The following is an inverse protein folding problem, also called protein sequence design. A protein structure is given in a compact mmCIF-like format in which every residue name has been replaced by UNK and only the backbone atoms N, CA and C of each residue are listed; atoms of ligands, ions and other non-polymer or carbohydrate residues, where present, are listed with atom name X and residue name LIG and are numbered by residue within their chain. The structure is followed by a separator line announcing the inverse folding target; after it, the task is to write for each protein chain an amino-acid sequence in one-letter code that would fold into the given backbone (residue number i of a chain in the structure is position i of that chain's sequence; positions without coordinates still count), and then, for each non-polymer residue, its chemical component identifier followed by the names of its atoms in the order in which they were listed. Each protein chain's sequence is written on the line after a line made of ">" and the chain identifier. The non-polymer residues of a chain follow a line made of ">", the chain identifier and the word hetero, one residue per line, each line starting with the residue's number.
data_IF_508037732498
#
_entry.id   IF_508037732498
#
_cell.length_a   1.000
_cell.length_b   1.000
_cell.length_c   1.000
_cell.angle_alpha   90.00
_cell.angle_beta   90.00
_cell.angle_gamma   90.00
#
_symmetry.space_group_name_H-M   'P 1'
#
loop_
_entity.id
_entity.type
_entity.pdbx_description
1 polymer ?
#
# COMPACT_ATOMS: atom_id res chain seq x y z
N UNK A 1 -3.34 -15.74 1.36
CA UNK A 1 -2.45 -14.28 2.09
C UNK A 1 -1.60 -15.16 3.54
N UNK A 2 -2.31 -15.01 4.49
CA UNK A 2 -1.77 -16.05 5.89
C UNK A 2 -1.17 -17.33 5.88
N UNK A 3 -2.07 -18.49 4.86
CA UNK A 3 -1.02 -19.95 4.74
C UNK A 3 -0.08 -19.60 3.90
N UNK A 4 -0.30 -18.93 2.98
CA UNK A 4 1.16 -18.95 2.24
C UNK A 4 2.12 -18.27 2.77
N UNK A 5 1.88 -17.16 3.51
CA UNK A 5 2.89 -16.79 4.48
C UNK A 5 3.23 -17.76 5.17
N UNK A 6 2.78 -18.08 6.31
CA UNK A 6 2.87 -19.11 7.34
C UNK A 6 3.43 -20.56 7.30
N UNK A 7 2.43 -20.82 6.59
CA UNK A 7 2.37 -22.56 6.14
C UNK A 7 3.09 -23.34 5.24
N UNK A 8 3.17 -22.05 4.13
CA UNK A 8 3.82 -22.77 2.44
C UNK A 8 5.33 -22.05 2.97
N UNK A 9 5.82 -20.54 3.94
CA UNK A 9 7.16 -20.13 3.97
C UNK A 9 7.32 -19.10 2.63
N UNK A 10 6.41 -18.59 1.85
CA UNK A 10 6.21 -17.59 1.01
C UNK A 10 7.02 -16.32 1.42
N UNK A 11 7.80 -15.94 0.59
CA UNK A 11 8.65 -14.73 1.09
C UNK A 11 7.73 -13.39 0.42
N UNK A 12 6.63 -13.27 0.18
CA UNK A 12 6.14 -12.03 -0.48
C UNK A 12 4.50 -12.94 -0.62
N UNK A 13 3.58 -11.72 0.13
CA UNK A 13 1.71 -12.11 -0.84
C UNK A 13 1.69 -10.85 -1.54
N UNK A 14 1.19 -10.86 -2.64
CA UNK A 14 -0.08 -9.81 -3.41
C UNK A 14 -1.59 -10.13 -2.57
N UNK A 15 -1.84 -8.71 -2.07
CA UNK A 15 -3.20 -8.55 -1.63
C UNK A 15 -3.91 -6.95 -2.13
N UNK A 16 -5.08 -7.02 -2.40
CA UNK A 16 -5.71 -6.24 -2.39
C UNK A 16 -5.84 -4.84 -1.01
N UNK A 17 -5.37 -3.87 -1.24
CA UNK A 17 -5.84 -3.24 -0.42
C UNK A 17 -5.95 -1.57 -0.93
N UNK A 18 -6.87 -0.68 -0.34
CA UNK A 18 -7.02 0.35 -0.71
C UNK A 18 -7.95 1.09 0.34
N UNK A 19 -8.38 2.39 0.41
CA UNK A 19 -9.16 3.09 1.61
C UNK A 19 -10.70 2.21 1.61
N UNK A 20 -11.26 1.89 0.65
CA UNK A 20 -12.41 0.98 0.85
C UNK A 20 -12.77 -0.40 0.68
N UNK A 21 -11.10 -1.01 0.93
CA UNK A 21 -10.84 -2.60 0.93
C UNK A 21 -9.87 -3.01 2.07
N UNK A 22 -10.35 -3.14 3.06
CA UNK A 22 -9.53 -3.33 4.10
C UNK A 22 -9.26 -4.90 4.86
N UNK A 23 -10.23 -6.16 3.64
CA UNK A 23 -10.70 -7.29 4.31
C UNK A 23 -9.06 -8.34 4.37
N UNK A 24 -8.29 -7.66 3.43
CA UNK A 24 -6.67 -8.39 3.73
C UNK A 24 -5.98 -8.13 4.51
N UNK A 25 -6.64 -6.52 6.00
CA UNK A 25 -5.51 -6.11 6.91
C UNK A 25 -4.99 -6.83 7.80
N UNK A 26 -5.40 -8.19 8.05
CA UNK A 26 -4.54 -9.60 8.73
C UNK A 26 -3.72 -10.15 8.06
N UNK A 27 -3.44 -9.93 6.28
CA UNK A 27 -2.08 -10.94 5.89
C UNK A 27 -1.34 -9.69 6.14
N UNK A 28 -1.44 -8.21 5.88
CA UNK A 28 -0.24 -7.31 6.42
C UNK A 28 0.32 -7.39 7.61
N UNK A 29 -0.90 -7.66 8.38
CA UNK A 29 0.03 -7.76 10.20
C UNK A 29 0.86 -9.20 10.51
N UNK A 30 -0.02 -10.09 9.30
CA UNK A 30 0.85 -11.54 9.30
C UNK A 30 2.25 -11.68 9.21
N UNK A 31 2.45 -10.72 7.56
CA UNK A 31 3.70 -10.37 7.11
C UNK A 31 4.52 -9.72 7.88
N UNK A 32 4.28 -8.49 8.47
CA UNK A 32 5.00 -8.25 9.03
C UNK A 32 5.73 -8.74 10.11
N UNK A 33 5.00 -9.82 11.24
CA UNK A 33 5.16 -10.24 12.08
C UNK A 33 5.98 -11.66 12.05
N UNK A 34 6.44 -11.95 10.35
CA UNK A 34 6.86 -12.92 9.89
C UNK A 34 8.26 -12.94 9.07
N UNK A 35 8.51 -11.25 8.95
CA UNK A 35 9.27 -10.25 8.01
C UNK A 35 9.20 -10.47 6.77
N UNK A 36 8.12 -10.91 6.35
CA UNK A 36 7.63 -10.98 4.95
C UNK A 36 6.76 -9.78 4.68
N UNK A 37 7.33 -9.98 2.73
CA UNK A 37 6.89 -8.79 2.04
C UNK A 37 5.58 -8.17 1.53
N UNK A 38 4.82 -7.60 1.39
CA UNK A 38 3.83 -7.64 0.58
C UNK A 38 4.23 -6.48 -0.16
N UNK A 39 2.83 -6.76 -1.92
CA UNK A 39 2.53 -6.40 -2.79
C UNK A 39 1.10 -5.99 -3.18
N UNK A 40 0.86 -4.69 -3.21
CA UNK A 40 -0.24 -4.12 -2.84
C UNK A 40 -0.84 -4.08 -4.75
N UNK A 41 -1.95 -4.73 -4.93
CA UNK A 41 -3.20 -4.61 -6.14
C UNK A 41 -3.85 -3.95 -6.34
N UNK A 42 -4.61 -3.33 -6.86
CA UNK A 42 -5.67 -2.63 -6.74
C UNK A 42 -5.80 -1.97 -5.89
N UNK A 43 -4.62 -1.16 -5.83
CA UNK A 43 -4.79 0.32 -4.97
C UNK A 43 -6.20 0.99 -5.17
N UNK A 44 -5.85 1.37 -6.56
CA UNK A 44 -6.85 2.29 -7.08
C UNK A 44 -8.33 1.77 -7.48
N UNK A 45 -9.13 0.91 -6.99
CA UNK A 45 -10.23 0.13 -6.90
C UNK A 45 -10.53 -0.34 -8.30
N UNK A 46 -9.34 -0.64 -9.42
CA UNK A 46 -9.51 -1.05 -11.01
C UNK A 46 -9.89 -0.43 -11.75
N UNK A 47 -9.68 1.58 -11.26
CA UNK A 47 -10.18 2.37 -11.92
C UNK A 47 -10.93 3.38 -11.61
N UNK A 48 -12.07 2.22 -10.54
CA UNK A 48 -12.79 3.61 -10.19
C UNK A 48 -12.64 4.77 -9.20
N UNK A 49 -11.57 5.12 -9.37
CA UNK A 49 -11.33 6.23 -8.32
C UNK A 49 -12.25 7.03 -7.66
N UNK A 50 -13.46 7.52 -8.22
CA UNK A 50 -14.81 8.20 -7.65
C UNK A 50 -15.05 7.52 -6.16
N UNK A 51 -14.82 6.36 -6.10
CA UNK A 51 -15.11 5.16 -4.78
C UNK A 51 -14.50 5.59 -4.00
N UNK A 52 -12.96 6.01 -4.07
CA UNK A 52 -11.98 6.80 -2.86
C UNK A 52 -12.56 7.80 -2.83
N UNK A 53 -13.21 8.59 -2.89
CA UNK A 53 -13.86 10.56 -2.42
C UNK A 53 -12.39 11.56 -2.88
N UNK A 54 -12.27 12.62 -2.52
CA UNK A 54 -11.56 13.12 -2.72
C UNK A 54 -10.14 13.23 -2.40
N UNK A 55 -9.49 13.65 -3.48
CA UNK A 55 -8.01 13.56 -3.62
C UNK A 55 -7.79 11.67 -3.64
N UNK A 56 -8.18 11.34 -4.81
CA UNK A 56 -7.99 9.56 -4.57
C UNK A 56 -6.93 8.84 -4.94
N UNK A 57 -5.67 9.26 -5.54
CA UNK A 57 -4.37 8.96 -5.63
C UNK A 57 -4.08 9.18 -4.56
N UNK A 58 -3.48 10.25 -3.77
CA UNK A 58 -3.23 10.64 -2.29
C UNK A 58 -3.68 9.85 -1.05
N UNK A 59 -4.59 10.28 -1.03
CA UNK A 59 -5.65 9.33 -0.11
C UNK A 59 -5.32 8.02 0.38
N UNK A 60 -5.00 7.30 -1.15
CA UNK A 60 -4.97 5.85 -1.33
C UNK A 60 -3.30 5.81 -0.96
N UNK A 61 -2.33 6.87 -1.36
CA UNK A 61 -0.92 6.11 -1.05
C UNK A 61 -0.88 6.30 0.34
N UNK A 62 -1.65 7.17 0.92
CA UNK A 62 -1.86 7.93 2.66
C UNK A 62 -1.97 6.28 3.32
N UNK A 63 -3.17 5.71 3.19
CA UNK A 63 -3.75 4.06 3.63
C UNK A 63 -2.22 3.40 3.54
N UNK A 64 -1.99 2.93 2.46
CA UNK A 64 -1.37 1.68 1.81
C UNK A 64 0.28 2.00 2.58
N UNK A 65 0.36 3.36 2.84
CA UNK A 65 1.96 3.40 3.25
C UNK A 65 1.95 3.60 4.79
N UNK A 66 0.16 4.13 5.17
CA UNK A 66 0.19 3.95 6.65
C UNK A 66 1.22 2.85 7.70
N UNK A 67 1.40 1.62 7.39
CA UNK A 67 1.75 0.65 7.89
C UNK A 67 3.26 0.81 8.03
N UNK A 68 3.92 0.90 8.80
CA UNK A 68 5.99 0.67 8.71
C UNK A 68 6.76 -0.55 9.20
N UNK A 69 5.87 -1.59 9.55
CA UNK A 69 6.44 -2.81 10.08
C UNK A 69 6.81 -3.43 8.96
N UNK A 70 6.47 -3.03 7.49
CA UNK A 70 6.24 -4.61 6.41
C UNK A 70 6.54 -3.92 5.29
N UNK A 71 7.97 -4.24 4.54
CA UNK A 71 8.43 -4.48 3.38
C UNK A 71 7.52 -3.99 2.13
N UNK A 72 6.90 -3.24 1.93
CA UNK A 72 5.76 -2.56 0.95
C UNK A 72 5.38 -2.04 0.13
N UNK A 73 5.46 -2.61 -0.99
CA UNK A 73 5.28 -2.15 -2.71
C UNK A 73 3.86 -1.79 -3.35
N UNK A 74 3.80 -1.04 -3.88
CA UNK A 74 2.73 -1.20 -4.49
C UNK A 74 2.64 -1.50 -6.11
N UNK A 75 1.20 -2.16 -7.18
CA UNK A 75 1.46 -1.70 -8.33
C UNK A 75 0.10 -1.21 -9.08
N UNK A 76 0.73 -0.21 -9.86
CA UNK A 76 0.10 0.69 -10.60
C UNK A 76 0.10 0.46 -11.69
N UNK A 77 -1.27 0.35 -12.26
CA UNK A 77 -1.26 0.40 -14.14
C UNK A 77 -1.69 1.84 -14.33
N UNK A 78 -0.60 2.05 -15.32
CA UNK A 78 -1.14 2.92 -16.04
C UNK A 78 -0.82 3.15 -16.93
N UNK A 79 -1.18 3.61 -18.52
CA UNK A 79 -0.06 3.66 -19.67
C UNK A 79 -0.09 5.28 -20.21
N UNK A 80 -0.84 5.88 -18.96
CA UNK A 80 -0.54 7.41 -19.39
C UNK A 80 0.49 8.21 -18.34
N UNK A 81 1.36 8.47 -19.48
CA UNK A 81 2.50 9.07 -18.47
C UNK A 81 2.38 10.27 -17.79
N UNK A 82 1.69 10.99 -17.78
CA UNK A 82 1.38 12.21 -17.22
C UNK A 82 0.40 11.58 -15.59
N UNK A 83 -0.35 10.23 -15.26
CA UNK A 83 -0.71 9.43 -14.58
C UNK A 83 0.81 8.58 -14.09
N UNK A 84 1.52 8.38 -14.83
CA UNK A 84 2.85 7.83 -14.13
C UNK A 84 3.07 9.09 -13.10
N UNK A 85 3.29 10.07 -13.37
CA UNK A 85 4.12 10.95 -12.90
C UNK A 85 3.15 11.40 -11.54
N UNK A 86 1.77 11.41 -11.69
CA UNK A 86 1.33 11.90 -10.30
C UNK A 86 1.10 11.03 -9.36
N UNK A 87 1.32 9.51 -9.55
CA UNK A 87 0.95 8.52 -9.06
C UNK A 87 2.40 8.31 -8.47
N UNK A 88 3.72 8.54 -9.36
CA UNK A 88 4.92 8.66 -8.25
C UNK A 88 5.07 9.84 -7.10
N UNK A 89 4.78 10.93 -7.79
CA UNK A 89 4.74 12.55 -6.35
C UNK A 89 3.76 11.61 -5.76
N UNK A 90 2.63 11.02 -5.45
CA UNK A 90 1.63 10.87 -4.41
C UNK A 90 2.90 9.74 -3.67
N UNK A 91 3.26 8.91 -3.77
CA UNK A 91 3.51 7.83 -3.40
C UNK A 91 5.15 8.65 -2.18
N UNK A 92 5.80 9.81 -3.32
CA UNK A 92 6.48 10.43 -2.78
C UNK A 92 6.67 11.40 -1.59
N UNK A 93 5.01 11.67 -1.83
CA UNK A 93 4.53 12.64 -0.65
C UNK A 93 4.11 11.77 0.86
N UNK A 94 3.56 10.67 0.46
CA UNK A 94 3.12 10.02 1.44
C UNK A 94 4.09 9.18 2.19
N UNK A 95 4.75 8.86 1.58
CA UNK A 95 6.60 8.65 2.20
C UNK A 95 7.21 9.22 2.91
N UNK A 96 6.88 10.67 3.01
CA UNK A 96 8.40 11.65 3.09
C UNK A 96 7.23 12.40 4.03
N UNK A 97 6.00 12.38 4.04
CA UNK A 97 5.30 12.90 5.16
C UNK A 97 5.48 11.32 6.57
N UNK A 98 5.99 9.98 6.04
CA UNK A 98 6.08 9.62 7.27
C UNK A 98 7.42 9.83 8.43
N UNK A 99 8.10 10.34 7.28
CA UNK A 99 10.38 10.71 7.86
C UNK A 99 10.07 11.44 9.20
N UNK A 100 8.94 12.69 8.84
CA UNK A 100 8.71 13.94 9.78
C UNK A 100 8.17 13.41 10.97
N UNK A 101 7.38 12.77 10.78
CA UNK A 101 6.15 12.05 11.91
C UNK A 101 7.44 11.01 12.98
N UNK A 102 8.47 10.66 12.44
CA UNK A 102 8.89 9.66 13.41
C UNK A 102 10.15 10.01 13.93
N UNK A 103 10.70 11.58 13.46
CA UNK A 103 11.59 12.35 14.09
C UNK A 103 10.86 13.26 15.22
N UNK A 104 10.08 13.30 15.60
CA UNK A 104 9.13 14.33 16.24
C UNK A 104 9.09 13.69 17.98
N UNK A 105 9.47 12.43 17.88
CA UNK A 105 9.11 11.38 19.03
C UNK A 105 10.58 10.75 19.44
N UNK A 106 11.48 11.25 19.25
CA UNK A 106 12.95 11.31 20.28
C UNK A 106 12.84 11.98 20.60
#
# INVERSE_FOLDING_TARGET
>A
GIAALRDYDLDIAMITHNPIYQAEQAVITTAARLNKAILVKKAFASGHLQQLGDNPIQRTMDVIFATPAVSLSVILGTINPIHLQQNAAAIYQAISQRQTSTETKQ
#
